data_IF_570835499626
#
_entry.id   IF_570835499626
#
_cell.length_a   1.000
_cell.length_b   1.000
_cell.length_c   1.000
_cell.angle_alpha   90.00
_cell.angle_beta   90.00
_cell.angle_gamma   90.00
#
_symmetry.space_group_name_H-M   'P 1'
#
loop_
_entity.id
_entity.type
_entity.pdbx_description
1 polymer ?
#
# COMPACT_ATOMS: atom_id res chain seq x y z
N UNK A 1 -24.73 -31.79 -22.84
CA UNK A 1 -24.41 -32.34 -21.24
C UNK A 1 -24.28 -31.19 -20.80
N UNK A 2 -25.06 -31.03 -19.46
CA UNK A 2 -25.51 -30.05 -19.01
C UNK A 2 -24.46 -30.18 -18.02
N UNK A 3 -23.79 -28.90 -17.15
CA UNK A 3 -22.88 -28.83 -16.58
C UNK A 3 -23.46 -29.23 -15.22
N UNK A 4 -22.87 -30.67 -14.21
CA UNK A 4 -23.14 -30.81 -12.78
C UNK A 4 -23.30 -29.83 -11.83
N UNK A 5 -24.46 -29.84 -10.99
CA UNK A 5 -24.62 -28.75 -10.11
C UNK A 5 -24.16 -29.13 -8.99
N UNK A 6 -23.41 -30.14 -8.81
CA UNK A 6 -22.34 -30.32 -7.60
C UNK A 6 -20.60 -30.01 -7.50
N UNK A 7 -20.45 -29.13 -8.63
CA UNK A 7 -18.93 -28.67 -8.09
C UNK A 7 -19.04 -27.31 -7.55
N UNK A 8 -18.86 -27.37 -6.23
CA UNK A 8 -18.42 -26.40 -4.82
C UNK A 8 -18.01 -25.03 -6.60
N UNK A 9 -18.51 -23.54 -6.20
CA UNK A 9 -17.51 -22.96 -7.02
C UNK A 9 -16.15 -23.51 -6.36
N UNK A 10 -15.25 -23.08 -8.20
CA UNK A 10 -13.40 -22.81 -7.17
C UNK A 10 -13.22 -21.95 -6.27
N UNK A 11 -13.00 -22.22 -5.08
CA UNK A 11 -12.96 -21.38 -4.08
C UNK A 11 -11.82 -19.92 -4.28
N UNK A 12 -12.64 -18.86 -4.52
CA UNK A 12 -11.54 -17.72 -4.53
C UNK A 12 -10.32 -17.62 -3.93
N UNK A 13 -9.41 -17.23 -4.89
CA UNK A 13 -8.05 -17.13 -3.94
C UNK A 13 -7.79 -15.83 -3.71
N UNK A 14 -6.91 -15.65 -2.71
CA UNK A 14 -6.01 -14.20 -2.34
C UNK A 14 -5.28 -14.16 -3.31
N UNK A 15 -4.83 -13.12 -3.75
CA UNK A 15 -3.93 -12.00 -4.60
C UNK A 15 -2.97 -11.46 -3.85
N UNK A 16 -1.32 -10.87 -4.36
CA UNK A 16 -0.83 -10.14 -4.19
C UNK A 16 -0.93 -9.32 -5.86
N UNK A 17 -0.89 -8.27 -5.33
CA UNK A 17 -0.83 -7.23 -6.67
C UNK A 17 0.51 -5.72 -6.41
N UNK A 18 1.37 -6.33 -6.77
CA UNK A 18 2.37 -4.77 -6.31
C UNK A 18 2.40 -3.76 -7.76
N UNK A 19 1.75 -2.55 -6.70
CA UNK A 19 1.48 -1.28 -7.60
C UNK A 19 2.91 -0.90 -7.67
N UNK A 20 3.90 -0.78 -6.73
CA UNK A 20 4.77 -0.66 -7.46
C UNK A 20 5.97 -0.86 -6.76
N UNK A 21 7.57 -1.15 -7.29
CA UNK A 21 8.48 -1.44 -6.91
C UNK A 21 9.74 -0.78 -7.42
N UNK A 22 9.56 1.02 -6.99
CA UNK A 22 10.65 1.97 -7.19
C UNK A 22 11.01 2.02 -5.53
N UNK A 23 12.22 2.62 -5.83
CA UNK A 23 12.65 3.67 -4.72
C UNK A 23 11.44 4.87 -3.93
N UNK A 24 12.13 5.72 -3.36
CA UNK A 24 11.31 6.76 -3.36
C UNK A 24 11.26 8.15 -4.50
N UNK A 25 11.72 7.80 -5.37
CA UNK A 25 11.85 8.53 -6.43
C UNK A 25 11.07 8.00 -7.16
N UNK A 26 10.22 6.79 -7.51
CA UNK A 26 10.00 6.08 -8.75
C UNK A 26 11.43 5.96 -9.70
N UNK A 27 11.04 5.30 -11.11
CA UNK A 27 11.54 4.76 -11.95
C UNK A 27 11.09 5.16 -12.83
N UNK A 28 11.52 5.65 -14.20
CA UNK A 28 13.30 6.31 -14.04
C UNK A 28 12.94 7.30 -13.43
N UNK A 29 14.60 8.02 -13.01
CA UNK A 29 14.82 8.78 -12.14
C UNK A 29 15.23 10.18 -13.33
N UNK A 30 14.04 11.02 -12.90
CA UNK A 30 13.63 12.02 -13.68
C UNK A 30 14.93 13.05 -14.18
N UNK A 31 16.25 13.17 -12.76
CA UNK A 31 17.18 13.92 -13.31
C UNK A 31 17.96 13.03 -13.77
N UNK A 32 17.97 11.95 -13.95
CA UNK A 32 18.99 11.16 -14.49
C UNK A 32 18.34 11.20 -16.19
N UNK A 33 17.46 11.79 -16.27
CA UNK A 33 16.95 11.49 -17.89
C UNK A 33 17.40 13.25 -18.80
N UNK A 34 16.71 14.17 -18.05
CA UNK A 34 17.02 15.60 -17.97
C UNK A 34 18.82 15.97 -17.46
N UNK A 35 19.71 15.39 -17.19
CA UNK A 35 20.52 15.33 -17.40
C UNK A 35 21.52 13.83 -17.41
N UNK A 36 21.21 13.33 -18.53
CA UNK A 36 22.13 12.15 -18.79
C UNK A 36 23.72 11.90 -18.10
N UNK A 37 23.86 11.09 -17.66
CA UNK A 37 25.46 11.06 -18.03
C UNK A 37 26.31 10.62 -19.13
N UNK A 38 27.53 10.35 -19.68
CA UNK A 38 28.26 9.99 -20.36
C UNK A 38 29.03 8.32 -20.11
N UNK A 39 28.71 6.98 -20.14
CA UNK A 39 27.52 7.33 -21.15
C UNK A 39 25.93 7.30 -20.41
N UNK A 40 25.16 7.33 -21.37
CA UNK A 40 23.43 7.39 -20.67
C UNK A 40 22.99 6.26 -19.21
N UNK A 41 22.76 6.28 -18.40
CA UNK A 41 21.81 5.14 -17.53
C UNK A 41 21.29 4.46 -18.41
N UNK A 42 21.22 2.71 -18.83
CA UNK A 42 20.73 1.68 -19.19
C UNK A 42 19.51 1.83 -18.85
N UNK A 43 19.26 2.03 -17.45
CA UNK A 43 18.10 1.26 -16.29
C UNK A 43 16.93 2.69 -16.64
N UNK A 44 17.46 4.03 -16.59
CA UNK A 44 16.56 5.32 -17.10
C UNK A 44 16.40 4.97 -18.30
N UNK A 45 17.46 5.09 -19.80
CA UNK A 45 16.78 4.97 -20.32
C UNK A 45 15.69 4.17 -21.24
N UNK A 46 15.95 2.74 -20.34
CA UNK A 46 14.91 1.55 -21.01
C UNK A 46 13.70 1.63 -20.40
N UNK A 47 13.30 2.70 -19.22
CA UNK A 47 12.34 2.93 -18.50
C UNK A 47 11.65 3.57 -19.23
N UNK A 48 12.24 4.79 -20.33
CA UNK A 48 11.23 5.36 -21.06
C UNK A 48 11.10 4.76 -22.87
N UNK A 49 11.58 3.89 -23.02
CA UNK A 49 11.61 3.10 -24.09
C UNK A 49 10.56 2.50 -24.71
N UNK A 50 9.83 2.20 -23.66
CA UNK A 50 8.11 1.46 -23.72
C UNK A 50 7.36 1.82 -23.17
N UNK A 51 6.02 1.83 -23.29
CA UNK A 51 4.68 2.52 -22.70
C UNK A 51 4.42 2.08 -21.66
N UNK A 52 4.41 2.78 -19.94
CA UNK A 52 4.55 2.07 -18.86
C UNK A 52 4.35 0.79 -18.07
N UNK A 53 3.33 0.64 -19.00
CA UNK A 53 2.10 -0.52 -18.79
C UNK A 53 3.07 -2.16 -19.10
N UNK A 54 3.89 -2.30 -20.23
CA UNK A 54 4.90 -3.64 -20.49
C UNK A 54 6.48 -3.19 -19.92
N UNK A 55 6.46 -2.31 -19.01
CA UNK A 55 7.68 -1.66 -19.11
C UNK A 55 8.14 -1.97 -17.94
N UNK A 56 8.68 -2.77 -17.59
CA UNK A 56 9.63 -3.32 -16.01
C UNK A 56 10.50 -2.46 -15.84
N UNK A 57 10.86 -1.35 -16.34
CA UNK A 57 12.04 -0.50 -15.80
C UNK A 57 11.09 1.08 -15.34
N UNK A 58 10.02 1.10 -15.45
CA UNK A 58 8.86 2.15 -15.63
C UNK A 58 8.60 1.53 -13.73
N UNK A 59 8.84 1.78 -12.93
CA UNK A 59 8.52 1.78 -11.47
C UNK A 59 8.27 2.82 -10.72
N UNK A 60 6.76 2.25 -10.13
CA UNK A 60 6.00 3.76 -9.61
C UNK A 60 6.49 3.36 -7.73
N UNK A 61 6.16 4.12 -7.15
CA UNK A 61 6.69 3.83 -5.28
C UNK A 61 5.75 2.95 -5.25
N UNK A 62 7.02 2.15 -3.68
CA UNK A 62 6.79 0.84 -3.33
C UNK A 62 5.46 0.55 -2.39
N UNK A 63 4.30 -0.05 -2.87
CA UNK A 63 2.89 -0.13 -2.91
C UNK A 63 2.40 -1.75 -2.99
N UNK A 64 1.85 -2.57 -2.27
CA UNK A 64 0.73 -3.53 -2.08
C UNK A 64 -0.33 -3.44 -2.22
N UNK A 65 -0.94 -4.26 -2.89
CA UNK A 65 -2.59 -4.11 -2.73
C UNK A 65 -2.31 -5.63 -2.48
N UNK A 66 -3.24 -6.04 -1.30
CA UNK A 66 -3.66 -7.55 -0.84
C UNK A 66 -5.34 -7.64 -1.57
N UNK A 67 -5.43 -8.72 -2.58
CA UNK A 67 -6.86 -8.97 -2.89
C UNK A 67 -7.02 -10.14 -1.63
N UNK A 68 -7.80 -9.57 -0.56
CA UNK A 68 -8.24 -11.12 0.14
C UNK A 68 -9.33 -11.29 0.41
N UNK A 69 -9.27 -12.69 -0.49
CA UNK A 69 -10.58 -13.64 0.12
C UNK A 69 -11.15 -14.28 0.90
N UNK A 70 -12.24 -14.05 1.59
CA UNK A 70 -12.77 -14.99 2.72
C UNK A 70 -13.19 -16.11 2.48
N UNK A 71 -13.53 -16.74 3.74
CA UNK A 71 -13.98 -18.34 3.47
C UNK A 71 -15.08 -18.26 2.95
N UNK A 72 -15.90 -17.04 3.04
CA UNK A 72 -17.25 -16.81 1.88
C UNK A 72 -17.01 -16.41 1.13
N UNK A 73 -16.33 -16.12 0.10
CA UNK A 73 -16.01 -15.90 -1.07
C UNK A 73 -15.83 -14.74 -1.12
N UNK A 74 -15.67 -13.84 -0.25
CA UNK A 74 -15.66 -12.24 -0.46
C UNK A 74 -14.72 -11.82 -0.35
N UNK A 75 -13.99 -10.68 -1.44
CA UNK A 75 -13.21 -10.16 -1.78
C UNK A 75 -13.19 -8.42 -0.73
N UNK A 76 -11.88 -8.76 -0.08
CA UNK A 76 -11.44 -7.72 0.69
C UNK A 76 -10.23 -6.98 -0.11
N UNK A 77 -10.57 -5.57 0.23
CA UNK A 77 -9.29 -4.68 -0.98
C UNK A 77 -8.19 -4.03 0.22
N UNK A 78 -6.85 -4.66 0.03
CA UNK A 78 -6.21 -4.14 1.80
C UNK A 78 -5.09 -3.23 1.04
N UNK A 79 -4.90 -2.37 0.73
CA UNK A 79 -3.41 -1.40 0.51
C UNK A 79 -2.57 -1.41 1.24
N UNK A 80 -1.56 -1.41 1.20
CA UNK A 80 -0.01 -1.21 1.78
C UNK A 80 0.81 0.26 1.40
N UNK A 81 0.96 1.10 2.01
CA UNK A 81 1.06 2.43 1.11
C UNK A 81 0.56 3.27 0.54
N UNK A 82 0.46 4.40 0.58
CA UNK A 82 -0.08 5.14 -0.72
C UNK A 82 0.71 6.71 -0.87
N UNK A 83 1.40 6.25 -1.53
CA UNK A 83 2.80 7.09 -2.32
C UNK A 83 2.23 8.19 -3.21
N UNK A 84 2.99 9.29 -3.69
CA UNK A 84 2.86 9.81 -4.82
C UNK A 84 2.60 9.30 -5.65
N UNK A 85 2.99 8.49 -6.25
CA UNK A 85 2.57 7.49 -7.64
C UNK A 85 1.03 6.76 -7.57
N UNK A 86 0.13 7.32 -6.37
CA UNK A 86 -1.33 6.25 -6.49
C UNK A 86 -2.12 6.81 -7.24
N UNK A 87 -1.74 8.10 -7.80
CA UNK A 87 -2.96 7.92 -8.93
C UNK A 87 -2.55 7.16 -10.44
N UNK A 88 -1.48 7.06 -10.91
CA UNK A 88 -1.00 6.09 -11.88
C UNK A 88 -1.19 4.75 -11.61
N UNK A 89 -1.26 4.23 -10.35
CA UNK A 89 -1.09 3.05 -9.53
C UNK A 89 -3.03 2.39 -9.50
N UNK A 90 -3.46 3.30 -9.45
CA UNK A 90 -4.83 3.34 -9.78
C UNK A 90 -5.36 3.34 -11.26
N UNK A 91 -4.82 3.87 -11.97
CA UNK A 91 -5.07 3.82 -13.40
C UNK A 91 -4.70 2.59 -14.43
N UNK A 92 -3.45 2.45 -13.81
CA UNK A 92 -2.63 1.32 -14.31
C UNK A 92 -3.35 -0.11 -14.05
N UNK A 93 -3.08 -0.16 -12.26
CA UNK A 93 -3.49 -1.57 -11.95
C UNK A 93 -4.74 -2.01 -10.94
N UNK A 94 -5.91 -0.84 -10.63
CA UNK A 94 -6.75 -0.92 -10.11
C UNK A 94 -8.00 -0.58 -11.18
N UNK A 95 -7.71 -0.22 -12.49
CA UNK A 95 -8.49 -0.69 -13.61
C UNK A 95 -8.07 -1.78 -14.14
N UNK A 96 -6.96 -2.07 -14.25
CA UNK A 96 -6.46 -4.01 -15.00
C UNK A 96 -6.99 -4.59 -14.17
N UNK A 97 -6.92 -4.79 -13.35
CA UNK A 97 -7.31 -5.63 -12.04
C UNK A 97 -8.85 -6.10 -11.75
N UNK A 98 -8.89 -4.72 -11.75
CA UNK A 98 -10.75 -4.53 -11.70
C UNK A 98 -11.40 -4.17 -10.42
N UNK A 99 -10.23 -3.64 -9.90
CA UNK A 99 -10.14 -3.52 -8.43
C UNK A 99 -11.55 -2.51 -8.32
N UNK A 100 -12.33 -2.42 -7.41
CA UNK A 100 -13.68 -1.22 -7.41
C UNK A 100 -13.31 -0.19 -6.57
N UNK A 101 -12.75 -0.76 -5.40
CA UNK A 101 -13.04 0.33 -4.23
C UNK A 101 -11.15 -0.45 -3.27
N UNK A 102 -10.79 0.50 -2.08
CA UNK A 102 -10.15 -0.43 -1.02
C UNK A 102 -11.22 -0.19 0.44
N UNK A 103 -10.74 -1.33 1.32
CA UNK A 103 -11.49 -1.47 2.30
C UNK A 103 -10.99 -0.88 3.38
N UNK A 104 -9.66 -0.97 3.27
CA UNK A 104 -8.91 -0.55 4.17
C UNK A 104 -7.35 -0.18 3.85
N UNK A 105 -6.91 0.97 4.55
CA UNK A 105 -5.09 1.43 4.19
C UNK A 105 -4.21 0.80 5.17
N UNK A 106 -2.85 0.44 5.09
CA UNK A 106 -1.89 0.00 6.30
C UNK A 106 -0.75 1.21 5.43
N UNK A 107 -0.33 2.02 6.85
CA UNK A 107 0.77 2.75 5.98
C UNK A 107 2.43 2.15 7.00
N UNK A 108 3.00 1.81 6.37
CA UNK A 108 4.63 1.41 6.96
C UNK A 108 5.19 2.52 7.56
N UNK A 109 5.07 3.77 6.96
CA UNK A 109 5.82 4.80 7.43
C UNK A 109 5.29 6.56 7.18
N UNK A 110 5.76 7.36 7.54
CA UNK A 110 5.40 8.54 7.02
C UNK A 110 6.03 9.22 5.74
N UNK A 111 6.97 8.62 5.48
CA UNK A 111 8.13 9.39 3.97
C UNK A 111 7.22 9.84 3.18
N UNK A 112 7.10 10.45 2.34
CA UNK A 112 6.70 10.69 1.18
C UNK A 112 6.02 10.10 0.16
N UNK A 113 6.89 8.61 -0.21
CA UNK A 113 6.72 7.76 -1.10
C UNK A 113 5.89 7.14 -0.56
N UNK A 114 5.63 7.00 0.77
CA UNK A 114 4.61 5.95 1.45
C UNK A 114 3.12 6.69 1.57
N UNK A 115 3.18 7.60 2.16
CA UNK A 115 2.10 8.55 2.25
C UNK A 115 1.65 10.42 1.47
N UNK A 116 2.42 10.47 0.58
CA UNK A 116 1.57 11.73 -0.24
C UNK A 116 0.50 11.38 -1.39
N UNK A 117 -0.21 10.32 -0.93
CA UNK A 117 -1.17 10.19 -2.08
C UNK A 117 -2.23 9.87 -1.34
N UNK A 118 -2.10 10.25 0.16
CA UNK A 118 -3.33 10.55 1.16
C UNK A 118 -4.93 11.59 0.37
N UNK A 119 -3.73 12.66 -0.22
CA UNK A 119 -5.19 13.32 -0.54
C UNK A 119 -5.73 12.58 -1.61
N UNK A 120 -5.67 11.64 -2.47
CA UNK A 120 -6.83 10.87 -3.34
C UNK A 120 -7.10 9.87 -3.28
N UNK A 121 -7.44 9.27 -2.15
CA UNK A 121 -8.03 8.69 -1.38
C UNK A 121 -9.51 8.40 -1.53
N UNK A 122 -9.67 9.53 -1.40
CA UNK A 122 -11.68 9.38 -1.93
C UNK A 122 -11.90 8.54 -3.34
N UNK A 123 -11.16 8.95 -3.70
CA UNK A 123 -11.41 7.84 -5.81
C UNK A 123 -11.42 6.24 -5.21
N UNK A 124 -11.21 6.19 -4.01
CA UNK A 124 -10.90 4.16 -4.35
C UNK A 124 -12.03 4.26 -2.69
N UNK A 125 -12.72 4.79 -2.18
CA UNK A 125 -13.53 5.07 -0.75
C UNK A 125 -14.57 4.41 -1.71
N UNK A 126 -15.28 3.05 -0.56
CA UNK A 126 -16.65 2.12 -0.61
C UNK A 126 -17.57 3.47 -0.35
N UNK A 127 -18.47 2.76 -1.39
CA UNK A 127 -20.09 3.96 -1.22
C UNK A 127 -20.90 2.87 -0.61
N UNK A 128 -21.67 3.19 0.20
CA UNK A 128 -22.91 2.45 0.57
C UNK A 128 -24.08 2.53 -0.18
N UNK A 129 -25.09 1.47 -0.40
CA UNK A 129 -26.48 1.77 -0.97
C UNK A 129 -27.14 3.02 -1.08
N UNK A 130 -26.82 3.71 -1.02
CA UNK A 130 -27.22 5.34 -0.97
C UNK A 130 -26.55 6.72 -1.15
N UNK A 131 -25.16 5.86 -2.14
CA UNK A 131 -24.02 6.51 -2.95
C UNK A 131 -23.14 7.44 -1.58
N UNK A 132 -23.19 7.12 -0.30
CA UNK A 132 -22.78 8.00 0.68
C UNK A 132 -21.16 7.12 0.54
N UNK A 133 -20.54 8.02 0.52
CA UNK A 133 -18.80 7.81 1.25
C UNK A 133 -19.29 7.68 2.71
N UNK A 134 -18.23 5.59 2.86
CA UNK A 134 -17.83 5.46 4.04
C UNK A 134 -16.80 5.73 4.29
N UNK A 135 -16.85 5.31 5.72
CA UNK A 135 -15.26 5.97 6.30
C UNK A 135 -14.29 5.14 5.99
N UNK A 136 -13.35 5.43 4.96
CA UNK A 136 -12.19 4.17 5.30
C UNK A 136 -11.35 4.09 6.44
N UNK A 137 -10.91 3.02 6.89
CA UNK A 137 -9.83 3.01 8.05
C UNK A 137 -8.42 2.53 7.51
N UNK A 138 -7.44 3.74 8.05
CA UNK A 138 -6.09 3.64 8.17
C UNK A 138 -5.57 3.49 8.93
N UNK A 139 -4.32 2.46 9.03
CA UNK A 139 -3.67 1.82 10.20
C UNK A 139 -2.36 2.22 10.22
N UNK A 140 -1.83 3.05 11.07
CA UNK A 140 -0.47 3.56 10.95
C UNK A 140 0.10 3.61 12.65
N UNK A 141 1.23 4.00 12.73
CA UNK A 141 1.98 4.49 14.12
C UNK A 141 1.56 5.79 14.68
N UNK A 142 1.55 5.63 15.96
CA UNK A 142 1.51 6.82 16.63
C UNK A 142 2.05 7.96 15.93
N UNK A 143 3.49 7.63 15.66
CA UNK A 143 4.88 8.83 15.43
C UNK A 143 4.46 8.94 13.87
N UNK A 144 3.74 7.80 12.70
CA UNK A 144 3.65 8.32 11.57
C UNK A 144 2.07 9.33 11.34
N UNK A 145 1.06 8.89 12.85
CA UNK A 145 0.10 10.05 12.83
C UNK A 145 0.33 11.47 13.11
N UNK A 146 1.29 11.56 13.93
CA UNK A 146 1.95 12.87 14.55
C UNK A 146 3.00 13.58 13.56
N UNK A 147 3.00 12.80 12.55
CA UNK A 147 3.66 13.28 11.04
C UNK A 147 2.36 13.44 10.13
N UNK A 148 1.63 12.97 10.40
CA UNK A 148 0.49 13.43 9.08
C UNK A 148 -0.37 14.51 9.53
N UNK A 149 -0.67 14.87 10.87
CA UNK A 149 -1.31 15.77 11.87
C UNK A 149 -0.35 17.24 11.09
N UNK A 150 0.66 17.25 11.36
CA UNK A 150 0.96 17.89 10.98
C UNK A 150 1.33 18.65 9.29
N UNK A 151 1.01 17.29 8.64
CA UNK A 151 1.83 17.66 7.07
C UNK A 151 0.52 17.90 6.55
N UNK A 152 -0.81 17.35 6.99
CA UNK A 152 -2.03 17.15 6.42
C UNK A 152 -3.16 17.48 7.75
N UNK A 153 -3.33 18.31 8.06
CA UNK A 153 -4.36 18.79 9.35
C UNK A 153 -5.50 18.87 8.40
N UNK A 154 -6.02 19.26 7.51
CA UNK A 154 -7.47 18.92 6.74
C UNK A 154 -7.98 17.56 6.51
N UNK A 155 -6.46 16.43 6.83
CA UNK A 155 -7.13 15.12 6.21
C UNK A 155 -7.86 14.76 8.41
N UNK A 156 -7.24 15.21 9.03
CA UNK A 156 -7.71 15.19 10.50
C UNK A 156 -8.85 15.88 11.14
N UNK A 157 -8.51 16.95 11.27
CA UNK A 157 -9.37 17.92 11.38
C UNK A 157 -10.23 18.70 10.16
N UNK A 158 -11.82 17.45 10.26
CA UNK A 158 -12.79 17.95 9.73
C UNK A 158 -13.82 18.56 10.49
N UNK A 159 -12.81 20.11 10.00
CA UNK A 159 -14.05 21.70 10.62
C UNK A 159 -14.96 21.28 9.24
N UNK A 160 -16.57 21.04 9.77
CA UNK A 160 -17.53 22.03 9.10
C UNK A 160 -16.82 22.92 8.54
N UNK A 161 -16.65 22.99 7.19
CA UNK A 161 -16.33 24.60 6.41
C UNK A 161 -17.70 25.05 5.92
N UNK A 162 -18.56 26.36 6.37
CA UNK A 162 -19.54 26.84 6.30
C UNK A 162 -19.71 27.01 4.92
N UNK A 163 -20.48 25.82 4.35
CA UNK A 163 -21.22 26.08 3.14
C UNK A 163 -20.78 25.12 1.32
N UNK A 164 -19.76 23.94 2.06
CA UNK A 164 -19.12 23.13 1.07
C UNK A 164 -19.69 21.52 0.70
N UNK A 165 -21.00 21.36 1.15
CA UNK A 165 -21.41 20.37 0.87
C UNK A 165 -20.86 19.32 -0.47
N UNK A 166 -20.37 19.74 -1.35
CA UNK A 166 -20.11 19.17 -2.69
C UNK A 166 -18.44 18.83 -2.45
N UNK A 167 -17.73 19.38 -1.50
CA UNK A 167 -15.88 18.89 -1.36
C UNK A 167 -15.96 17.33 -1.10
N UNK A 168 -15.05 16.49 -2.27
CA UNK A 168 -15.35 15.50 -2.02
C UNK A 168 -13.81 14.93 -1.09
N UNK A 169 -14.18 15.51 0.28
CA UNK A 169 -13.06 15.37 1.19
C UNK A 169 -13.25 13.39 1.38
N UNK A 170 -12.01 12.94 1.46
CA UNK A 170 -11.47 11.71 2.28
C UNK A 170 -12.41 11.94 3.50
N UNK A 171 -13.00 10.71 3.96
CA UNK A 171 -13.98 10.24 4.97
C UNK A 171 -12.63 8.69 5.98
N UNK A 172 -11.64 9.54 6.55
CA UNK A 172 -10.76 8.63 7.12
C UNK A 172 -11.16 8.28 8.38
N UNK A 173 -10.88 6.83 8.88
CA UNK A 173 -10.92 6.63 10.33
C UNK A 173 -9.60 6.06 10.64
N UNK A 174 -8.70 6.83 11.61
CA UNK A 174 -7.33 6.87 11.67
C UNK A 174 -7.34 5.27 12.68
N UNK A 175 -6.58 4.81 12.72
CA UNK A 175 -6.58 3.64 13.31
C UNK A 175 -5.13 3.32 13.81
N UNK A 176 -4.49 3.43 14.87
CA UNK A 176 -3.46 4.02 15.97
C UNK A 176 -3.18 2.01 15.97
N UNK A 177 -2.06 2.08 15.80
CA UNK A 177 -1.33 0.65 15.69
C UNK A 177 0.11 0.38 16.11
N UNK A 178 0.37 -0.66 17.46
CA UNK A 178 2.07 -0.48 17.66
C UNK A 178 2.88 -1.33 16.79
N UNK A 179 4.29 -0.70 17.24
CA UNK A 179 5.15 -1.13 16.32
C UNK A 179 5.77 -2.38 17.17
N UNK A 180 4.62 -3.38 17.58
CA UNK A 180 5.40 -5.11 18.37
C UNK A 180 4.76 -5.59 17.59
N UNK A 181 5.49 -7.00 17.64
CA UNK A 181 5.35 -8.14 16.71
C UNK A 181 4.34 -9.09 17.84
N UNK A 182 4.45 -8.75 19.18
CA UNK A 182 3.04 -9.33 19.91
C UNK A 182 1.67 -8.83 19.84
N UNK A 183 1.23 -7.74 19.26
CA UNK A 183 0.26 -6.77 19.21
C UNK A 183 0.15 -6.89 17.43
N UNK A 184 -0.79 -7.97 17.08
CA UNK A 184 -1.03 -7.90 15.84
C UNK A 184 -2.63 -7.51 15.56
N UNK A 185 -2.70 -7.03 14.71
CA UNK A 185 -4.40 -6.18 14.10
C UNK A 185 -4.85 -6.53 13.33
N UNK A 186 -6.29 -6.12 13.10
CA UNK A 186 -6.58 -7.05 11.92
C UNK A 186 -6.97 -5.65 10.79
N UNK A 187 -7.12 -6.02 9.65
CA UNK A 187 -7.08 -5.05 8.19
C UNK A 187 -8.41 -5.55 7.79
N UNK A 188 -9.24 -5.22 7.45
CA UNK A 188 -10.65 -5.94 6.31
C UNK A 188 -10.43 -7.60 6.87
N UNK A 189 -10.12 -7.93 7.78
CA UNK A 189 -10.19 -9.24 8.43
C UNK A 189 -9.28 -10.05 8.22
N UNK A 190 -7.84 -9.74 7.59
CA UNK A 190 -7.18 -10.08 7.58
C UNK A 190 -5.93 -9.87 9.01
N UNK A 191 -5.50 -10.87 9.17
CA UNK A 191 -4.46 -10.67 10.68
C UNK A 191 -3.40 -10.44 10.06
N UNK A 192 -2.94 -9.19 10.78
CA UNK A 192 -1.44 -8.14 10.06
C UNK A 192 -1.03 -8.37 11.92
N UNK A 193 0.73 -8.84 11.57
CA UNK A 193 1.66 -8.84 12.38
C UNK A 193 2.59 -7.41 12.06
N UNK A 194 2.50 -6.54 12.81
CA UNK A 194 3.69 -5.59 12.78
C UNK A 194 5.06 -6.10 12.70
N UNK A 195 5.74 -5.63 12.01
CA UNK A 195 6.91 -6.47 11.91
C UNK A 195 8.12 -5.08 12.21
N UNK A 196 8.42 -4.38 13.16
CA UNK A 196 9.36 -3.08 12.95
C UNK A 196 10.80 -3.22 12.63
N UNK A 197 11.08 -2.56 11.89
CA UNK A 197 12.73 -2.97 11.24
C UNK A 197 13.13 -1.59 11.06
N UNK A 198 14.60 -1.35 11.11
CA UNK A 198 15.13 -0.36 10.78
C UNK A 198 15.84 0.40 9.07
N UNK A 199 14.96 1.46 9.37
CA UNK A 199 15.05 2.44 7.60
C UNK A 199 16.22 3.71 8.11
N UNK A 200 17.26 3.26 7.96
CA UNK A 200 18.79 4.11 8.21
C UNK A 200 18.95 4.31 9.51
N UNK A 201 19.60 4.70 10.02
CA UNK A 201 20.46 5.00 11.75
C UNK A 201 18.79 5.37 12.46
N UNK A 202 18.82 4.82 13.22
CA UNK A 202 17.59 5.53 14.09
C UNK A 202 16.38 6.14 14.07
N UNK A 203 15.93 4.87 12.89
CA UNK A 203 14.83 5.08 12.30
C UNK A 203 13.96 3.73 12.16
N UNK A 204 12.77 3.78 12.08
CA UNK A 204 11.82 2.85 12.54
C UNK A 204 10.82 2.99 11.75
N UNK A 205 10.37 1.59 10.95
CA UNK A 205 9.37 1.87 9.89
C UNK A 205 8.99 0.25 9.95
N UNK A 206 7.93 0.23 9.80
CA UNK A 206 7.02 -0.99 9.99
C UNK A 206 7.18 -1.84 8.73
N UNK A 207 7.20 -2.97 8.14
CA UNK A 207 6.92 -4.24 7.22
C UNK A 207 5.49 -5.05 8.23
N UNK A 208 5.31 -6.08 7.32
CA UNK A 208 4.08 -7.02 7.60
C UNK A 208 3.81 -7.89 7.33
N UNK A 209 3.88 -9.32 8.33
CA UNK A 209 3.79 -10.44 8.07
C UNK A 209 2.08 -11.20 8.15
N UNK A 210 1.37 -11.63 7.11
CA UNK A 210 0.26 -12.09 7.17
C UNK A 210 -0.20 -13.80 6.49
N UNK A 211 -1.50 -13.73 6.63
CA UNK A 211 -1.41 -15.13 5.83
C UNK A 211 -1.79 -16.11 6.05
N UNK A 212 -2.87 -16.97 6.25
CA UNK A 212 -2.98 -18.03 7.40
C UNK A 212 -2.57 -19.65 6.66
N UNK A 213 -3.00 -19.15 4.94
CA UNK A 213 -1.73 -21.14 4.81
C UNK A 213 -0.85 -20.83 3.76
N UNK A 214 -0.48 -19.69 3.35
CA UNK A 214 0.94 -19.21 3.41
C UNK A 214 1.07 -17.79 3.70
N UNK A 215 2.11 -17.64 4.79
CA UNK A 215 2.24 -16.73 5.57
C UNK A 215 3.51 -15.79 4.74
N UNK A 216 3.33 -14.52 4.45
CA UNK A 216 3.68 -13.41 3.73
C UNK A 216 4.15 -12.22 4.67
N UNK A 217 5.86 -12.15 4.41
CA UNK A 217 6.05 -10.87 5.08
C UNK A 217 6.76 -10.19 3.94
N UNK A 218 5.73 -8.57 4.09
CA UNK A 218 6.05 -7.78 3.00
C UNK A 218 6.95 -6.61 4.10
N UNK A 219 8.16 -6.27 3.29
CA UNK A 219 9.40 -5.45 4.27
C UNK A 219 9.59 -4.33 2.91
N UNK A 220 9.56 -3.08 3.06
CA UNK A 220 9.90 -2.16 1.62
C UNK A 220 10.59 -1.48 1.99
N UNK A 221 10.96 -0.79 3.34
CA UNK A 221 12.33 0.00 3.32
C UNK A 221 12.96 -0.54 4.71
N UNK A 222 13.94 -1.52 4.47
CA UNK A 222 14.59 -2.03 5.20
C UNK A 222 15.97 -1.69 4.87
N UNK A 223 16.90 -1.04 6.06
CA UNK A 223 18.36 -1.24 6.00
C UNK A 223 19.08 -2.13 7.37
N UNK A 224 17.83 -2.61 8.38
CA UNK A 224 18.65 -3.98 9.71
C UNK A 224 17.28 -4.13 10.11
N UNK A 225 17.58 -5.23 10.31
CA UNK A 225 16.28 -6.12 11.31
C UNK A 225 16.63 -5.97 12.66
N UNK A 226 15.83 -5.58 13.58
CA UNK A 226 15.77 -5.34 14.76
C UNK A 226 15.57 -7.12 15.69
N UNK A 227 16.28 -7.21 16.67
CA UNK A 227 16.52 -8.56 17.40
C UNK A 227 14.87 -8.93 17.62
N UNK A 228 13.97 -8.27 18.00
CA UNK A 228 12.50 -8.63 18.05
C UNK A 228 11.78 -8.67 17.03
N UNK A 229 12.35 -8.97 15.47
CA UNK A 229 11.85 -8.92 13.88
C UNK A 229 12.32 -10.20 13.56
N UNK A 230 13.45 -10.33 14.40
CA UNK A 230 14.31 -12.02 13.62
C UNK A 230 13.85 -12.71 14.29
N UNK A 231 13.29 -13.13 15.53
CA UNK A 231 13.02 -14.27 16.27
C UNK A 231 11.61 -14.47 15.72
N UNK A 232 10.76 -13.53 14.86
CA UNK A 232 9.38 -13.98 14.22
C UNK A 232 9.42 -15.19 12.75
N UNK A 233 11.13 -14.86 12.34
CA UNK A 233 10.85 -15.41 10.94
C UNK A 233 10.77 -16.92 10.88
N UNK A 234 9.50 -17.17 10.38
CA UNK A 234 10.10 -18.69 9.50
C UNK A 234 9.42 -18.86 8.44
N UNK A 235 8.82 -18.30 7.48
CA UNK A 235 7.98 -18.10 6.24
C UNK A 235 7.88 -17.34 5.23
N UNK A 236 7.86 -17.39 4.18
CA UNK A 236 7.86 -16.66 2.56
C UNK A 236 8.54 -15.05 2.69
N UNK A 237 9.57 -14.38 2.33
CA UNK A 237 9.99 -13.23 2.26
C UNK A 237 9.83 -12.27 0.97
N UNK A 238 9.26 -11.45 0.54
CA UNK A 238 8.95 -10.18 -0.35
C UNK A 238 9.77 -9.30 0.37
N UNK A 239 11.25 -8.74 -0.32
CA UNK A 239 12.00 -8.12 0.49
C UNK A 239 12.48 -7.07 -1.24
N UNK A 240 12.08 -5.75 -1.39
CA UNK A 240 12.44 -4.83 -1.70
C UNK A 240 14.25 -4.59 -1.62
N UNK A 241 15.13 -4.72 -2.17
CA UNK A 241 16.30 -4.87 -1.78
C UNK A 241 16.74 -3.40 -2.85
N UNK A 242 17.01 -2.40 -1.95
CA UNK A 242 17.93 -1.06 -1.85
C UNK A 242 18.82 -1.64 -1.10
N UNK A 243 19.38 -2.34 -0.86
CA UNK A 243 20.88 -2.29 -1.00
C UNK A 243 22.01 -1.50 -1.55
N UNK A 244 22.18 -0.04 -0.70
CA UNK A 244 23.54 0.22 -1.15
C UNK A 244 24.65 -0.50 -0.55
#
# INVERSE_FOLDING_TARGET
MEPDPSQSPTGGSSSLIFLGTGCSGALPDARCLLKPSTPPCAVCSMGISQPPEGNPNYRLNTSLLIDYCHDDGTHKYILIDIGKTFREQVLRWFVHHKVPYVDSIILTHEHADAVLGLDEVWVVQPRNDRNDVEQIPIFLTQFTMDSITRRFPYLVEQKPEDGDEDAQVAKIDWKIIEDDVDKPFVASGLQCVPLPVMHGEGYICLGFLFGRRARVAYLSDVSRFLPKTEHGKKEILVHNSLFR
#
